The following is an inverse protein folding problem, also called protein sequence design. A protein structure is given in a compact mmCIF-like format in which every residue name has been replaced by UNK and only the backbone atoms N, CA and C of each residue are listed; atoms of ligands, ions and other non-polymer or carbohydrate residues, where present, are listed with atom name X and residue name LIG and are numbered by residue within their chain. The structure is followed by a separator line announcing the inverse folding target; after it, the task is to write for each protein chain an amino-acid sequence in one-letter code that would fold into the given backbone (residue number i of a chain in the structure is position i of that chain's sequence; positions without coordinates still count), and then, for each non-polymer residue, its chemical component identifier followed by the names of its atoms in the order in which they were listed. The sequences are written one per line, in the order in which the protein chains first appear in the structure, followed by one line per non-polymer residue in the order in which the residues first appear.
data_IF_975628207794
#
_entry.id   IF_975628207794
#
_cell.length_a   1.000
_cell.length_b   1.000
_cell.length_c   1.000
_cell.angle_alpha   90.00
_cell.angle_beta   90.00
_cell.angle_gamma   90.00
#
_symmetry.space_group_name_H-M   'P 1'
#
loop_
_entity.id
_entity.type
_entity.pdbx_description
1 polymer ?
#
# COMPACT_ATOMS: atom_id res chain seq x y z
N UNK A 1 -16.83 17.77 -9.58
CA UNK A 1 -15.52 17.39 -8.62
C UNK A 1 -15.42 15.52 -8.97
N UNK A 2 -14.44 15.13 -9.25
CA UNK A 2 -14.21 13.96 -9.19
C UNK A 2 -13.71 13.33 -7.94
N UNK A 3 -13.79 12.08 -7.43
CA UNK A 3 -13.52 11.42 -6.02
C UNK A 3 -11.81 10.47 -6.72
N UNK A 4 -11.00 10.89 -5.22
CA UNK A 4 -10.20 9.66 -6.00
C UNK A 4 -10.55 8.33 -5.65
N UNK A 5 -9.75 7.60 -6.63
CA UNK A 5 -10.36 5.98 -6.99
C UNK A 5 -9.66 5.28 -5.85
N UNK A 6 -10.00 4.53 -5.26
CA UNK A 6 -9.86 3.71 -4.18
C UNK A 6 -8.07 2.99 -4.59
N UNK A 7 -7.70 3.00 -6.10
CA UNK A 7 -6.07 2.46 -6.17
C UNK A 7 -5.11 3.94 -5.62
N UNK A 8 -5.77 5.33 -5.77
CA UNK A 8 -5.09 6.04 -5.43
C UNK A 8 -5.06 6.46 -3.77
N UNK A 9 -5.92 6.16 -3.23
CA UNK A 9 -6.09 6.30 -1.88
C UNK A 9 -5.45 4.89 -0.98
N UNK A 10 -5.44 3.90 -1.82
CA UNK A 10 -4.68 2.58 -1.17
C UNK A 10 -3.35 3.12 -1.50
N UNK A 11 -2.90 3.82 -2.25
CA UNK A 11 -1.29 4.06 -2.61
C UNK A 11 -1.03 5.13 -1.32
N UNK A 12 -1.73 6.21 -1.58
CA UNK A 12 -1.51 7.29 -0.39
C UNK A 12 -1.16 6.41 1.03
N UNK A 13 -2.63 5.81 1.12
CA UNK A 13 -2.51 5.14 2.97
C UNK A 13 -1.12 4.10 3.02
N UNK A 14 -0.91 3.13 2.51
CA UNK A 14 0.72 2.42 1.70
C UNK A 14 1.63 3.31 2.33
N UNK A 15 1.38 4.33 1.62
CA UNK A 15 3.01 4.89 1.91
C UNK A 15 3.06 5.92 2.91
N UNK A 16 1.53 6.55 3.41
CA UNK A 16 1.71 7.05 4.37
C UNK A 16 2.44 6.16 6.22
N UNK A 17 1.64 5.16 5.61
CA UNK A 17 2.06 4.06 6.71
C UNK A 17 3.61 3.72 6.41
N UNK A 18 3.47 3.14 5.52
CA UNK A 18 5.20 3.26 5.18
C UNK A 18 6.14 4.11 5.89
N UNK A 19 5.80 5.30 5.77
CA UNK A 19 7.09 6.82 6.07
C UNK A 19 6.78 6.41 7.53
N UNK A 20 5.40 6.24 7.87
CA UNK A 20 5.34 6.17 9.70
C UNK A 20 6.60 5.19 9.87
N UNK A 21 6.71 4.13 9.81
CA UNK A 21 7.48 2.94 10.02
C UNK A 21 8.78 2.82 9.87
N UNK A 22 9.17 4.43 9.71
CA UNK A 22 10.68 4.47 8.41
C UNK A 22 11.09 3.37 8.20
N UNK A 23 10.16 2.78 6.91
CA UNK A 23 10.48 1.90 5.97
C UNK A 23 10.71 2.70 4.16
N UNK A 24 11.83 2.16 3.72
CA UNK A 24 11.86 2.16 2.09
C UNK A 24 10.97 1.40 1.72
N UNK A 25 11.10 2.17 0.20
CA UNK A 25 10.01 0.56 -0.49
C UNK A 25 10.55 -0.19 -0.59
N UNK A 26 11.87 -0.38 -0.47
CA UNK A 26 12.80 -1.67 -0.73
C UNK A 26 12.52 -2.32 0.69
N UNK A 27 12.58 -1.85 1.80
CA UNK A 27 12.04 -3.01 2.99
C UNK A 27 10.88 -3.40 2.76
N UNK A 28 10.07 -2.16 2.30
CA UNK A 28 8.45 -2.43 2.71
C UNK A 28 8.26 -3.83 1.40
N UNK A 29 8.83 -3.86 0.20
CA UNK A 29 8.77 -5.24 -1.19
C UNK A 29 9.22 -6.22 -0.12
N UNK A 30 10.58 -6.15 0.31
CA UNK A 30 11.25 -7.39 0.94
C UNK A 30 10.42 -8.08 2.46
N UNK A 31 9.83 -7.32 3.02
CA UNK A 31 9.13 -7.70 4.00
C UNK A 31 7.42 -8.04 3.25
N UNK A 32 7.09 -7.68 2.69
CA UNK A 32 5.74 -8.22 1.97
C UNK A 32 6.14 -9.63 0.70
N UNK A 33 7.16 -9.49 0.29
CA UNK A 33 7.42 -10.61 -0.57
C UNK A 33 6.96 -10.15 -2.01
N UNK A 34 7.75 -9.19 -2.27
CA UNK A 34 7.25 -8.61 -3.93
C UNK A 34 8.13 -7.87 -4.31
N UNK A 35 8.36 -7.33 -5.62
CA UNK A 35 9.22 -6.84 -6.11
C UNK A 35 9.23 -4.70 -5.88
N UNK A 36 10.51 -4.51 -5.19
CA UNK A 36 10.42 -3.15 -5.26
C UNK A 36 9.81 -2.47 -5.78
N UNK A 37 9.48 -2.12 -7.33
CA UNK A 37 9.05 -1.57 -8.28
C UNK A 37 7.67 -1.71 -8.18
N UNK A 38 7.00 -2.81 -7.73
CA UNK A 38 5.28 -3.25 -7.49
C UNK A 38 5.09 -2.04 -6.66
N UNK A 39 5.49 -2.22 -4.93
CA UNK A 39 5.32 -1.27 -4.31
C UNK A 39 5.79 0.17 -4.91
N UNK A 40 6.14 0.85 -5.57
CA UNK A 40 6.39 2.18 -6.08
C UNK A 40 5.09 2.42 -7.26
N UNK A 41 4.66 1.31 -7.67
CA UNK A 41 3.61 0.95 -9.03
C UNK A 41 2.37 1.45 -7.86
N UNK A 42 1.87 0.68 -6.91
CA UNK A 42 1.03 0.77 -6.59
C UNK A 42 1.04 2.07 -5.18
N UNK A 43 2.36 2.56 -4.60
CA UNK A 43 1.97 3.96 -4.22
C UNK A 43 2.07 5.12 -5.15
N UNK A 44 2.13 4.87 -6.74
CA UNK A 44 1.70 5.99 -7.11
C UNK A 44 0.20 5.63 -8.33
N UNK A 45 -0.31 4.26 -7.77
CA UNK A 45 -1.95 4.49 -8.13
C UNK A 45 -1.38 3.98 -9.96
N UNK A 46 -0.37 3.33 -10.30
CA UNK A 46 -0.18 2.70 -11.54
C UNK A 46 -0.89 1.55 -11.88
N UNK A 47 -0.98 0.61 -10.98
CA UNK A 47 -1.44 -1.01 -10.93
C UNK A 47 -2.53 -1.00 -10.38
N UNK A 48 -3.27 -1.89 -10.46
CA UNK A 48 -4.52 -2.53 -9.87
C UNK A 48 -3.67 -3.27 -8.83
N UNK A 49 -4.37 -3.93 -7.83
CA UNK A 49 -3.60 -4.78 -6.67
C UNK A 49 -4.48 -6.14 -6.61
N UNK A 50 -4.08 -7.29 -6.45
CA UNK A 50 -4.89 -8.06 -6.00
C UNK A 50 -5.03 -8.42 -4.50
N UNK A 51 -6.03 -8.81 -3.98
CA UNK A 51 -6.19 -9.47 -2.95
C UNK A 51 -5.71 -10.11 -2.26
N UNK A 52 -4.56 -11.13 -2.65
CA UNK A 52 -3.47 -11.69 -2.40
C UNK A 52 -2.60 -10.43 -1.72
N UNK A 53 -2.23 -9.65 -2.77
CA UNK A 53 -0.90 -8.86 -2.43
C UNK A 53 -1.37 -7.03 -1.19
N UNK A 54 -2.47 -7.26 -1.31
CA UNK A 54 -2.96 -6.29 -0.26
C UNK A 54 -2.72 -7.42 1.08
N UNK A 55 -3.13 -8.65 1.49
CA UNK A 55 -3.00 -9.14 2.39
C UNK A 55 -1.49 -9.01 2.54
N UNK A 56 -0.48 -9.32 1.85
CA UNK A 56 0.81 -9.64 1.74
C UNK A 56 1.11 -8.00 2.58
N UNK A 57 0.81 -6.44 1.69
CA UNK A 57 1.51 -5.63 2.55
C UNK A 57 0.50 -4.92 3.89
N UNK A 58 -0.38 -5.44 3.76
CA UNK A 58 -1.15 -5.41 5.26
C UNK A 58 -0.55 -6.33 6.13
N UNK A 59 0.14 -7.15 6.34
CA UNK A 59 1.02 -8.24 7.02
C UNK A 59 2.03 -7.63 7.32
N UNK A 60 3.09 -7.19 6.30
CA UNK A 60 4.12 -6.73 5.97
C UNK A 60 4.12 -5.22 6.99
N UNK A 61 3.13 -4.38 6.99
CA UNK A 61 3.36 -3.04 7.18
C UNK A 61 1.90 -3.56 9.13
N UNK A 62 2.09 -4.90 9.22
CA UNK A 62 1.61 -5.02 10.44
C UNK A 62 0.48 -4.46 10.76
N UNK A 63 -0.38 -4.03 9.88
CA UNK A 63 -2.15 -3.36 9.80
C UNK A 63 -2.93 -4.79 9.48
N UNK A 64 -4.10 -4.05 9.40
CA UNK A 64 -5.39 -4.67 9.00
C UNK A 64 -5.62 -4.42 7.64
N UNK A 65 -6.31 -5.21 6.73
CA UNK A 65 -6.59 -5.08 5.51
C UNK A 65 -7.42 -3.95 5.38
N UNK A 66 -8.43 -3.39 5.98
CA UNK A 66 -9.53 -2.09 6.54
C UNK A 66 -8.63 -1.34 6.70
N UNK A 67 -7.50 -1.20 7.25
CA UNK A 67 -6.51 -0.16 7.70
C UNK A 67 -6.29 0.63 6.04
N UNK A 68 -6.12 -0.39 5.30
CA UNK A 68 -5.95 0.75 4.45
C UNK A 68 -6.62 0.91 3.25
N UNK A 69 -7.80 0.17 3.20
CA UNK A 69 -9.05 0.62 2.42
C UNK A 69 -9.48 1.73 3.27
N UNK A 70 -9.37 1.83 4.12
CA UNK A 70 -10.85 2.99 4.79
C UNK A 70 -9.87 4.63 4.78
N UNK A 71 -10.62 4.93 3.86
CA UNK A 71 -10.34 6.58 3.94
C UNK A 71 -11.39 7.66 4.18
N UNK A 72 -11.93 6.74 5.66
CA UNK A 72 -12.95 8.06 6.64
C UNK A 72 -12.34 8.35 7.83
N UNK A 73 -10.76 8.61 8.13
CA UNK A 73 -10.55 9.08 8.77
C UNK A 73 -10.25 10.72 8.88
#
# INVERSE_FOLDING_TARGET
MSKKSISIKFGEKVREIRVSQNLSQEQLAHLADVHRTYIGMIERAEKNITLVNIEKIANALNVKIKDLLDDNL
#
